data_IF_492688400266
#
_entry.id   IF_492688400266
#
_cell.length_a   1.000
_cell.length_b   1.000
_cell.length_c   1.000
_cell.angle_alpha   90.00
_cell.angle_beta   90.00
_cell.angle_gamma   90.00
#
_symmetry.space_group_name_H-M   'P 1'
#
loop_
_entity.id
_entity.type
_entity.pdbx_description
1 polymer ?
#
# COMPACT_ATOMS: atom_id res chain seq x y z
N UNK A 1 29.18 -5.57 9.86
CA UNK A 1 28.25 -4.25 9.13
C UNK A 1 27.70 -4.73 7.93
N UNK A 2 27.41 -5.60 7.48
CA UNK A 2 26.32 -5.92 5.80
C UNK A 2 24.97 -6.48 6.12
N UNK A 3 25.01 -7.20 7.40
CA UNK A 3 23.77 -8.06 7.47
C UNK A 3 22.72 -6.77 8.16
N UNK A 4 22.71 -5.81 8.65
CA UNK A 4 21.62 -4.44 9.05
C UNK A 4 21.36 -4.40 7.49
N UNK A 5 22.28 -3.71 6.77
CA UNK A 5 21.68 -2.98 5.69
C UNK A 5 20.69 -4.27 4.92
N UNK A 6 21.05 -5.22 4.86
CA UNK A 6 20.49 -6.65 4.22
C UNK A 6 19.01 -6.57 4.56
N UNK A 7 18.35 -6.61 6.11
CA UNK A 7 17.18 -6.84 6.47
C UNK A 7 16.81 -5.80 6.28
N UNK A 8 16.87 -4.93 6.01
CA UNK A 8 15.82 -3.42 6.33
C UNK A 8 15.64 -3.24 4.77
N UNK A 9 16.33 -3.85 3.32
CA UNK A 9 16.02 -3.73 2.43
C UNK A 9 14.99 -4.84 1.55
N UNK A 10 15.48 -6.55 2.23
CA UNK A 10 14.63 -7.42 1.97
C UNK A 10 13.16 -7.25 2.28
N UNK A 11 12.88 -6.38 3.72
CA UNK A 11 11.54 -6.65 4.25
C UNK A 11 10.87 -5.27 3.55
N UNK A 12 11.69 -4.32 2.89
CA UNK A 12 11.26 -3.56 1.82
C UNK A 12 10.85 -3.69 0.58
N UNK A 13 11.82 -5.15 0.01
CA UNK A 13 11.50 -5.20 -1.06
C UNK A 13 10.20 -6.96 -0.95
N UNK A 14 9.99 -6.92 0.14
CA UNK A 14 9.02 -8.00 0.40
C UNK A 14 7.49 -7.42 0.52
N UNK A 15 7.79 -6.20 1.13
CA UNK A 15 6.44 -5.24 1.42
C UNK A 15 5.66 -4.57 -0.38
N UNK A 16 6.95 -4.74 -1.04
CA UNK A 16 6.56 -4.02 -2.59
C UNK A 16 5.66 -5.13 -3.63
N UNK A 17 6.82 -6.22 -3.11
CA UNK A 17 6.37 -7.58 -3.58
C UNK A 17 4.85 -8.05 -3.74
N UNK A 18 4.36 -7.97 -2.04
CA UNK A 18 3.13 -8.61 -1.79
C UNK A 18 2.24 -6.73 -2.44
N UNK A 19 2.48 -5.79 -2.32
CA UNK A 19 1.69 -5.10 -2.89
C UNK A 19 0.99 -5.17 -4.30
N UNK A 20 2.18 -5.61 -4.83
CA UNK A 20 2.24 -5.88 -6.71
C UNK A 20 1.17 -7.33 -7.03
N UNK A 21 1.39 -8.27 -6.10
CA UNK A 21 1.29 -9.27 -6.12
C UNK A 21 -0.42 -9.38 -6.21
N UNK A 22 -0.81 -8.32 -5.45
CA UNK A 22 -2.46 -8.09 -5.26
C UNK A 22 -2.99 -8.33 -6.50
N UNK A 23 -2.61 -7.79 -7.51
CA UNK A 23 -3.99 -8.13 -8.77
C UNK A 23 -3.52 -9.22 -9.69
N UNK A 24 -2.35 -10.18 -8.70
CA UNK A 24 -1.68 -11.72 -9.39
C UNK A 24 -2.10 -12.41 -8.36
N UNK A 25 -2.52 -13.49 -9.26
CA UNK A 25 -3.29 -14.53 -8.46
C UNK A 25 -1.81 -15.62 -8.26
N UNK A 26 -2.00 -16.03 -6.95
CA UNK A 26 -1.21 -16.80 -6.47
C UNK A 26 0.95 -16.46 -6.84
N UNK A 27 1.29 -17.62 -7.61
CA UNK A 27 2.75 -17.67 -8.37
C UNK A 27 1.64 -17.69 -9.95
N UNK A 28 1.15 -16.60 -10.20
CA UNK A 28 0.98 -16.57 -11.61
C UNK A 28 2.25 -14.96 -11.90
N UNK A 29 2.41 -15.33 -13.14
CA UNK A 29 3.69 -14.45 -13.59
C UNK A 29 3.46 -13.74 -14.63
N UNK A 30 2.18 -13.54 -15.63
CA UNK A 30 1.64 -13.07 -16.09
C UNK A 30 -0.25 -13.12 -16.18
N UNK A 31 -0.63 -12.10 -16.60
CA UNK A 31 -1.77 -11.38 -16.26
C UNK A 31 -2.47 -11.24 -17.77
N UNK A 32 -3.53 -11.82 -18.14
CA UNK A 32 -4.02 -11.46 -19.46
C UNK A 32 -5.00 -10.83 -19.03
N UNK A 33 -5.95 -9.66 -19.60
CA UNK A 33 -7.13 -8.85 -19.25
C UNK A 33 -8.27 -8.41 -20.23
N UNK A 34 -8.88 -8.32 -20.02
CA UNK A 34 -10.09 -8.14 -21.60
C UNK A 34 -9.29 -6.48 -21.43
N UNK A 35 -8.68 -5.72 -22.54
CA UNK A 35 -8.84 -4.02 -22.51
C UNK A 35 -10.20 -3.19 -22.60
N UNK A 36 -11.18 -3.26 -21.35
CA UNK A 36 -12.13 -2.64 -21.61
C UNK A 36 -11.94 -0.90 -21.33
N UNK A 37 -12.04 -0.37 -22.50
CA UNK A 37 -12.19 1.28 -21.95
C UNK A 37 -13.42 1.34 -20.96
N UNK A 38 -13.27 2.45 -20.01
CA UNK A 38 -14.24 2.54 -18.93
C UNK A 38 -15.98 2.59 -19.35
N UNK A 39 -16.27 2.19 -20.09
CA UNK A 39 -17.61 1.82 -20.17
C UNK A 39 -18.11 0.65 -19.73
N UNK A 40 -19.11 0.29 -18.97
CA UNK A 40 -19.66 -1.12 -18.54
C UNK A 40 -20.14 -2.30 -19.72
N UNK A 41 -20.69 -1.08 -20.76
CA UNK A 41 -21.56 -2.20 -21.97
C UNK A 41 -20.12 -2.58 -22.57
N UNK A 42 -18.52 -1.57 -23.06
CA UNK A 42 -17.69 -2.24 -23.49
C UNK A 42 -17.32 -3.87 -23.33
N UNK A 43 -17.28 -4.00 -21.66
CA UNK A 43 -17.14 -5.04 -21.59
C UNK A 43 -17.88 -6.49 -21.63
N UNK A 44 -19.04 -6.34 -21.99
CA UNK A 44 -20.24 -7.05 -22.14
C UNK A 44 -20.13 -7.46 -23.64
N UNK A 45 -19.56 -6.10 -24.79
CA UNK A 45 -19.75 -6.58 -26.16
C UNK A 45 -17.93 -7.14 -26.60
N UNK A 46 -17.42 -6.45 -25.82
CA UNK A 46 -16.00 -7.61 -25.52
C UNK A 46 -16.12 -9.13 -25.00
N UNK A 47 -16.85 -9.37 -24.22
CA UNK A 47 -17.15 -10.75 -23.77
C UNK A 47 -18.20 -11.55 -24.58
N UNK A 48 -18.95 -10.89 -25.60
CA UNK A 48 -19.70 -11.74 -26.84
C UNK A 48 -18.56 -12.11 -28.13
N UNK A 49 -17.26 -11.30 -28.49
CA UNK A 49 -16.74 -11.64 -29.07
C UNK A 49 -14.65 -11.76 -28.40
N UNK A 50 -15.31 -12.66 -27.71
CA UNK A 50 -14.38 -12.81 -26.12
C UNK A 50 -12.74 -12.99 -27.35
N UNK A 51 -11.45 -12.44 -27.18
CA UNK A 51 -10.42 -13.01 -27.41
C UNK A 51 -9.90 -14.58 -27.19
N UNK A 52 -10.17 -14.66 -25.67
CA UNK A 52 -10.29 -15.78 -24.66
C UNK A 52 -10.71 -17.33 -25.32
N UNK A 53 -10.00 -17.49 -26.27
CA UNK A 53 -10.71 -18.64 -26.96
C UNK A 53 -10.05 -19.92 -26.12
N UNK A 54 -10.67 -21.26 -26.66
CA UNK A 54 -10.00 -22.48 -25.89
C UNK A 54 -8.80 -22.40 -27.33
N UNK A 55 -8.77 -22.12 -28.44
CA UNK A 55 -7.50 -21.94 -29.20
C UNK A 55 -6.50 -21.62 -28.91
N UNK A 56 -6.57 -19.95 -28.03
CA UNK A 56 -5.17 -19.41 -27.43
C UNK A 56 -5.14 -20.07 -26.58
N UNK A 57 -5.83 -20.95 -25.44
CA UNK A 57 -5.20 -21.27 -23.98
C UNK A 57 -4.54 -22.54 -24.54
N UNK A 58 -5.32 -23.60 -25.27
CA UNK A 58 -4.52 -24.51 -26.02
C UNK A 58 -3.13 -24.21 -26.35
N UNK A 59 -2.68 -22.74 -26.95
CA UNK A 59 -1.95 -22.45 -27.51
C UNK A 59 -0.71 -21.84 -26.84
N UNK A 60 -1.44 -21.22 -25.67
CA UNK A 60 -0.15 -20.99 -24.41
C UNK A 60 -0.17 -22.34 -23.69
N UNK A 61 -1.03 -23.06 -23.36
CA UNK A 61 -0.55 -24.54 -22.81
C UNK A 61 0.63 -25.00 -23.15
N UNK A 62 1.14 -25.01 -24.50
CA UNK A 62 1.80 -25.58 -25.34
C UNK A 62 2.83 -24.92 -25.30
N UNK A 63 3.25 -23.71 -24.50
CA UNK A 63 4.37 -22.63 -24.25
C UNK A 63 5.50 -23.79 -23.23
N UNK A 64 6.46 -24.07 -23.73
CA UNK A 64 7.41 -24.39 -22.87
C UNK A 64 7.90 -23.66 -21.27
N UNK A 65 7.21 -24.28 -19.98
CA UNK A 65 7.47 -23.63 -18.68
C UNK A 65 6.39 -22.64 -18.37
N UNK A 66 5.15 -22.95 -19.26
CA UNK A 66 3.41 -22.72 -18.74
C UNK A 66 3.59 -23.87 -18.01
N UNK A 67 2.62 -23.54 -16.85
CA UNK A 67 2.22 -24.61 -15.68
C UNK A 67 0.92 -24.27 -15.70
N UNK A 68 0.24 -23.80 -15.63
CA UNK A 68 -1.40 -23.94 -15.83
C UNK A 68 -2.16 -22.28 -15.70
N UNK A 69 -3.14 -22.43 -16.17
CA UNK A 69 -3.90 -21.14 -16.66
C UNK A 69 -5.22 -21.24 -15.38
N UNK A 70 -5.83 -19.90 -14.76
CA UNK A 70 -6.50 -19.84 -14.12
C UNK A 70 -7.22 -18.61 -14.54
N UNK A 71 -8.69 -19.00 -15.10
CA UNK A 71 -9.48 -17.98 -15.34
C UNK A 71 -10.27 -17.45 -14.57
N UNK A 72 -10.02 -15.80 -14.45
CA UNK A 72 -11.39 -15.29 -14.22
C UNK A 72 -12.49 -14.53 -14.32
N UNK A 73 -13.61 -15.03 -13.89
CA UNK A 73 -14.95 -15.18 -14.54
C UNK A 73 -15.61 -13.79 -13.81
N UNK A 74 -16.34 -13.35 -14.43
CA UNK A 74 -17.31 -12.53 -13.72
C UNK A 74 -18.80 -12.28 -14.44
N UNK A 75 -19.86 -12.32 -14.01
CA UNK A 75 -21.26 -12.04 -14.42
C UNK A 75 -22.08 -10.72 -13.53
N UNK A 76 -22.21 -9.92 -14.37
CA UNK A 76 -22.97 -8.98 -13.57
C UNK A 76 -24.42 -9.71 -12.82
N UNK A 77 -24.82 -8.86 -12.18
CA UNK A 77 -26.44 -9.26 -11.35
C UNK A 77 -27.02 -8.36 -10.63
N UNK A 78 -28.62 -8.17 -10.82
CA UNK A 78 -29.13 -7.37 -9.92
C UNK A 78 -29.79 -7.89 -8.75
N UNK A 79 -30.26 -6.90 -7.62
CA UNK A 79 -30.21 -7.71 -6.71
C UNK A 79 -31.47 -6.69 -6.30
N UNK A 80 -32.83 -7.57 -5.78
CA UNK A 80 -33.58 -6.59 -4.87
C UNK A 80 -33.67 -6.92 -3.49
N UNK A 81 -33.49 -5.77 -2.62
CA UNK A 81 -33.48 -6.22 -1.14
C UNK A 81 -34.64 -6.75 -0.70
N UNK A 82 -34.93 -7.69 -0.29
CA UNK A 82 -36.28 -8.05 0.57
C UNK A 82 -37.02 -6.90 1.44
N UNK A 83 -37.98 -6.86 1.09
CA UNK A 83 -38.86 -6.01 1.64
C UNK A 83 -38.89 -4.13 1.19
N UNK A 84 -37.92 -4.05 0.23
CA UNK A 84 -37.91 -2.69 -0.43
C UNK A 84 -37.98 -3.13 -1.88
N UNK A 85 -38.60 -3.20 -2.62
CA UNK A 85 -38.93 -3.48 -4.36
C UNK A 85 -38.23 -2.53 -5.28
N UNK A 86 -38.28 -1.13 -4.67
CA UNK A 86 -37.46 -0.01 -5.01
C UNK A 86 -35.99 -0.10 -5.30
N UNK A 87 -35.79 -0.79 -3.75
CA UNK A 87 -34.73 -0.29 -3.99
C UNK A 87 -33.78 -1.53 -4.73
N UNK A 88 -32.73 -1.75 -6.02
CA UNK A 88 -32.14 -2.23 -6.99
C UNK A 88 -30.52 -2.28 -6.47
N UNK A 89 -29.85 -2.82 -6.53
CA UNK A 89 -28.41 -3.08 -6.80
C UNK A 89 -27.98 -3.97 -7.65
N UNK A 90 -27.21 -3.14 -8.92
CA UNK A 90 -26.13 -3.51 -9.52
C UNK A 90 -24.89 -4.34 -8.95
N UNK A 91 -24.61 -5.29 -9.14
CA UNK A 91 -23.35 -6.25 -8.43
C UNK A 91 -23.04 -7.05 -9.48
N UNK A 92 -21.76 -7.96 -8.83
CA UNK A 92 -21.15 -8.54 -9.79
C UNK A 92 -21.11 -9.88 -9.09
N UNK A 93 -20.92 -11.15 -9.35
CA UNK A 93 -20.17 -12.34 -9.16
C UNK A 93 -19.28 -12.75 -9.78
N UNK A 94 -18.28 -12.82 -8.85
CA UNK A 94 -16.71 -13.28 -9.69
C UNK A 94 -16.68 -14.66 -9.26
N UNK A 95 -15.55 -15.60 -9.91
CA UNK A 95 -15.35 -16.26 -9.60
C UNK A 95 -14.10 -16.46 -8.88
N UNK A 96 -14.25 -17.46 -8.08
CA UNK A 96 -12.95 -17.81 -7.21
C UNK A 96 -11.69 -18.21 -7.91
N UNK A 97 -10.56 -17.22 -8.50
CA UNK A 97 -9.56 -17.77 -8.66
C UNK A 97 -8.84 -18.18 -8.25
N UNK A 98 -7.91 -19.37 -7.68
CA UNK A 98 -7.69 -20.13 -7.11
C UNK A 98 -8.54 -20.83 -5.44
N UNK A 99 -7.82 -21.89 -5.08
CA UNK A 99 -9.31 -22.72 -4.02
C UNK A 99 -7.88 -22.01 -2.54
N UNK A 100 -6.52 -22.30 -3.02
CA UNK A 100 -5.62 -22.42 -1.53
C UNK A 100 -6.13 -20.77 -0.67
N UNK A 101 -5.76 -19.83 -1.54
CA UNK A 101 -5.55 -18.62 -1.23
C UNK A 101 -7.04 -18.19 -0.76
N UNK A 102 -8.24 -18.76 -1.32
CA UNK A 102 -9.39 -17.95 -0.52
C UNK A 102 -9.90 -18.65 0.42
N UNK A 103 -9.59 -19.80 0.58
CA UNK A 103 -9.99 -20.90 1.78
C UNK A 103 -9.32 -19.94 2.55
N UNK A 104 -8.16 -19.59 3.13
CA UNK A 104 -7.03 -18.82 4.02
C UNK A 104 -8.15 -17.19 4.79
N UNK A 105 -9.32 -16.80 3.58
CA UNK A 105 -9.49 -16.02 4.25
C UNK A 105 -11.38 -16.29 4.07
N UNK A 106 -11.74 -17.19 4.17
CA UNK A 106 -12.86 -17.74 4.81
C UNK A 106 -13.20 -17.51 6.26
N UNK A 107 -14.35 -16.72 6.79
CA UNK A 107 -14.37 -16.57 8.15
C UNK A 107 -15.48 -17.40 8.79
N UNK A 108 -16.70 -17.85 7.72
CA UNK A 108 -17.67 -18.97 8.56
C UNK A 108 -17.75 -19.27 6.82
N UNK A 109 -18.38 -20.14 7.36
CA UNK A 109 -19.11 -21.92 6.13
C UNK A 109 -18.07 -22.61 5.36
N UNK A 110 -18.30 -22.94 3.93
CA UNK A 110 -17.19 -23.61 3.68
C UNK A 110 -17.30 -23.22 2.13
N UNK A 111 -16.35 -23.79 1.34
CA UNK A 111 -16.33 -23.54 0.03
C UNK A 111 -17.52 -23.56 -0.83
N UNK A 112 -17.86 -23.15 -1.67
CA UNK A 112 -18.53 -23.77 -2.95
C UNK A 112 -17.73 -24.96 -3.83
N UNK A 113 -18.08 -25.85 -3.65
CA UNK A 113 -17.73 -27.38 -4.20
C UNK A 113 -18.49 -27.67 -5.26
N UNK A 114 -17.92 -28.34 -6.65
CA UNK A 114 -18.13 -28.09 -7.86
C UNK A 114 -19.47 -28.86 -7.89
N UNK A 115 -20.53 -28.53 -8.94
CA UNK A 115 -21.47 -28.56 -8.96
C UNK A 115 -22.39 -29.88 -9.21
N UNK A 116 -22.84 -29.94 -8.17
CA UNK A 116 -24.03 -30.99 -8.05
C UNK A 116 -25.36 -30.06 -8.86
N UNK A 117 -25.61 -31.20 -9.72
CA UNK A 117 -27.29 -30.68 -10.72
C UNK A 117 -28.75 -30.18 -9.52
N UNK A 118 -28.24 -29.45 -8.39
CA UNK A 118 -29.36 -28.80 -7.47
C UNK A 118 -29.45 -27.73 -8.32
N UNK A 119 -31.04 -27.06 -7.98
CA UNK A 119 -31.16 -25.95 -8.83
C UNK A 119 -30.38 -24.75 -8.26
N UNK A 120 -29.96 -24.46 -6.90
CA UNK A 120 -29.74 -23.57 -6.30
C UNK A 120 -28.10 -23.00 -6.07
N UNK A 121 -27.43 -22.21 -6.53
CA UNK A 121 -25.69 -21.95 -6.80
C UNK A 121 -25.22 -21.55 -5.63
N UNK A 122 -24.17 -21.92 -4.69
CA UNK A 122 -23.74 -22.38 -3.93
C UNK A 122 -22.72 -20.45 -4.03
N UNK A 123 -22.65 -19.75 -3.10
CA UNK A 123 -22.18 -18.56 -3.17
C UNK A 123 -21.80 -17.91 -1.65
N UNK A 124 -20.29 -17.39 -1.95
CA UNK A 124 -19.56 -16.73 -0.56
C UNK A 124 -20.03 -15.55 -0.97
N UNK A 125 -19.90 -14.77 0.21
CA UNK A 125 -20.06 -12.94 0.79
C UNK A 125 -19.15 -12.46 0.85
N UNK A 126 -18.92 -11.14 0.49
CA UNK A 126 -17.38 -10.68 1.25
C UNK A 126 -18.09 -9.36 1.88
N UNK A 127 -18.35 -9.91 3.28
CA UNK A 127 -18.68 -9.05 4.09
C UNK A 127 -18.39 -7.49 4.30
N UNK A 128 -17.07 -7.86 4.36
CA UNK A 128 -16.01 -6.13 4.77
C UNK A 128 -15.86 -5.40 2.73
N UNK A 129 -16.80 -5.87 1.89
CA UNK A 129 -16.84 -5.41 0.99
C UNK A 129 -17.68 -3.63 1.09
N UNK A 130 -17.34 -2.69 0.53
CA UNK A 130 -18.13 -1.04 0.68
C UNK A 130 -19.53 -0.93 -0.65
N UNK A 131 -19.67 -2.24 -1.09
CA UNK A 131 -20.75 -2.42 -1.93
C UNK A 131 -22.26 -3.30 -1.28
N UNK A 132 -21.35 -3.99 -0.24
CA UNK A 132 -22.14 -5.17 0.44
C UNK A 132 -23.13 -3.80 1.58
N UNK A 133 -22.33 -3.57 2.35
CA UNK A 133 -22.82 -2.40 3.33
C UNK A 133 -23.76 -1.50 2.82
N UNK A 134 -23.54 -1.19 1.52
CA UNK A 134 -24.72 -0.32 0.67
C UNK A 134 -26.00 -0.89 0.48
N UNK A 135 -26.10 -2.00 0.01
CA UNK A 135 -27.22 -2.69 0.02
C UNK A 135 -28.29 -3.56 0.97
N UNK A 136 -27.73 -3.15 2.33
CA UNK A 136 -28.69 -3.31 3.71
C UNK A 136 -28.68 -4.73 3.79
N UNK A 137 -28.17 -5.67 3.37
CA UNK A 137 -28.36 -6.94 2.96
C UNK A 137 -27.85 -7.53 4.42
N UNK A 138 -28.67 -8.54 4.86
CA UNK A 138 -28.61 -9.00 6.21
C UNK A 138 -28.49 -10.75 5.91
N UNK A 139 -27.57 -11.46 5.24
CA UNK A 139 -27.71 -12.45 5.04
C UNK A 139 -26.65 -13.42 5.95
N UNK A 140 -27.25 -14.68 5.89
CA UNK A 140 -26.76 -15.38 7.19
C UNK A 140 -26.47 -16.94 5.93
N UNK A 141 -25.49 -17.45 6.92
CA UNK A 141 -25.28 -18.91 6.41
C UNK A 141 -26.40 -20.05 6.22
N UNK A 142 -26.49 -20.17 4.75
CA UNK A 142 -27.77 -21.15 4.52
C UNK A 142 -29.02 -20.57 4.50
N UNK A 143 -28.60 -19.24 3.71
CA UNK A 143 -29.75 -18.04 3.97
C UNK A 143 -29.67 -18.23 2.36
N UNK A 144 -30.95 -18.42 1.76
CA UNK A 144 -31.33 -18.61 -0.12
C UNK A 144 -31.77 -16.99 -0.76
N UNK A 145 -31.54 -16.40 -1.32
CA UNK A 145 -32.03 -15.37 -1.92
C UNK A 145 -32.10 -15.30 -3.96
N UNK A 146 -32.81 -14.71 -4.24
CA UNK A 146 -32.75 -14.60 -5.96
C UNK A 146 -32.11 -13.52 -6.31
N UNK A 147 -31.34 -13.47 -7.39
CA UNK A 147 -30.78 -12.09 -8.01
C UNK A 147 -30.60 -12.33 -9.56
N UNK A 148 -31.14 -11.31 -10.32
CA UNK A 148 -31.47 -11.63 -11.48
C UNK A 148 -29.72 -11.33 -12.49
N UNK A 149 -29.31 -11.93 -12.94
CA UNK A 149 -27.78 -12.28 -13.58
C UNK A 149 -27.94 -12.28 -15.03
N UNK A 150 -27.44 -11.16 -15.35
CA UNK A 150 -26.81 -11.17 -17.03
C UNK A 150 -25.99 -12.24 -17.63
N UNK A 151 -26.67 -12.90 -18.25
CA UNK A 151 -25.91 -14.41 -18.69
C UNK A 151 -25.58 -13.95 -19.69
N UNK A 152 -25.20 -12.74 -20.54
CA UNK A 152 -24.51 -12.40 -21.70
C UNK A 152 -25.96 -11.91 -23.08
N UNK A 153 -26.39 -12.76 -22.66
CA UNK A 153 -27.65 -12.88 -24.26
C UNK A 153 -29.12 -12.58 -23.41
N UNK A 154 -29.34 -12.99 -22.54
CA UNK A 154 -30.23 -13.14 -21.63
C UNK A 154 -29.80 -12.51 -20.03
N UNK A 155 -31.19 -11.97 -19.55
CA UNK A 155 -31.41 -11.73 -18.10
C UNK A 155 -32.00 -12.97 -17.17
N UNK A 156 -31.57 -13.58 -16.39
CA UNK A 156 -32.36 -15.08 -15.80
C UNK A 156 -32.42 -14.68 -14.01
N UNK A 157 -33.36 -14.84 -14.00
CA UNK A 157 -33.18 -15.16 -12.07
C UNK A 157 -32.63 -16.53 -11.66
N UNK A 158 -31.87 -16.52 -10.93
CA UNK A 158 -31.43 -17.31 -10.49
C UNK A 158 -31.31 -17.57 -9.15
N UNK A 159 -31.54 -18.45 -8.37
CA UNK A 159 -31.96 -19.04 -6.98
C UNK A 159 -30.07 -19.02 -6.32
N UNK A 160 -29.82 -18.31 -5.13
CA UNK A 160 -28.08 -18.60 -4.56
C UNK A 160 -28.33 -19.06 -2.99
N UNK A 161 -27.64 -19.65 -2.73
CA UNK A 161 -27.38 -20.13 -1.43
C UNK A 161 -26.10 -19.61 -0.76
N UNK A 162 -26.80 -19.26 0.18
CA UNK A 162 -24.94 -18.84 1.02
C UNK A 162 -24.14 -19.77 1.68
N UNK A 163 -23.05 -20.31 1.03
CA UNK A 163 -22.36 -21.45 1.82
C UNK A 163 -21.01 -20.89 2.61
N UNK A 164 -20.70 -19.06 2.63
CA UNK A 164 -19.72 -19.35 3.61
C UNK A 164 -19.33 -17.52 3.08
N UNK A 165 -18.52 -16.72 4.31
CA UNK A 165 -18.64 -15.57 4.18
C UNK A 165 -16.59 -14.99 4.15
N UNK A 166 -16.19 -14.36 3.36
CA UNK A 166 -14.78 -13.69 3.75
C UNK A 166 -15.21 -12.53 4.28
N UNK A 167 -13.80 -11.42 4.80
CA UNK A 167 -13.68 -10.36 5.27
C UNK A 167 -12.35 -9.77 4.61
N UNK A 168 -12.59 -9.30 3.31
CA UNK A 168 -11.22 -8.49 2.72
C UNK A 168 -11.85 -7.48 2.12
N UNK A 169 -11.34 -6.27 2.70
CA UNK A 169 -11.22 -5.38 2.14
C UNK A 169 -10.72 -4.53 1.24
N UNK A 170 -9.71 -5.19 0.55
CA UNK A 170 -9.18 -5.21 -0.90
C UNK A 170 -10.12 -5.46 -2.05
N UNK A 171 -10.78 -6.61 -1.64
CA UNK A 171 -12.09 -6.81 -2.76
C UNK A 171 -12.67 -6.39 -2.38
N UNK A 172 -13.60 -5.30 -4.11
CA UNK A 172 -14.17 -5.16 -4.10
C UNK A 172 -15.55 -5.52 -4.60
N UNK A 173 -15.78 -6.71 -4.89
CA UNK A 173 -16.69 -7.48 -5.02
C UNK A 173 -17.24 -8.44 -4.07
N UNK A 174 -18.46 -8.30 -4.29
CA UNK A 174 -19.98 -8.99 -3.58
C UNK A 174 -20.07 -10.48 -3.01
N UNK A 175 -19.78 -10.91 -4.25
CA UNK A 175 -20.36 -12.54 -4.43
C UNK A 175 -19.25 -12.86 -5.38
N UNK A 176 -19.01 -14.15 -4.63
CA UNK A 176 -17.93 -15.40 -5.18
C UNK A 176 -18.84 -16.69 -5.61
N UNK A 177 -18.40 -16.99 -6.41
CA UNK A 177 -18.43 -18.52 -6.39
C UNK A 177 -17.45 -19.48 -7.69
N UNK A 178 -17.72 -20.77 -7.62
CA UNK A 178 -16.75 -21.43 -8.74
C UNK A 178 -16.66 -20.94 -10.37
N UNK A 179 -15.65 -21.08 -10.77
CA UNK A 179 -15.85 -20.75 -12.32
C UNK A 179 -16.55 -21.94 -13.08
N UNK A 180 -16.56 -22.95 -12.50
CA UNK A 180 -17.81 -23.91 -13.46
C UNK A 180 -19.19 -23.79 -13.11
N UNK A 181 -19.66 -22.69 -12.38
CA UNK A 181 -21.03 -22.20 -11.71
C UNK A 181 -21.38 -21.49 -12.60
N UNK A 182 -19.95 -20.45 -13.13
CA UNK A 182 -20.08 -19.35 -14.01
C UNK A 182 -20.25 -19.17 -15.69
N UNK A 183 -19.93 -20.74 -16.05
CA UNK A 183 -19.83 -21.19 -16.86
C UNK A 183 -21.19 -22.10 -17.36
N UNK A 184 -21.54 -22.48 -15.98
CA UNK A 184 -23.08 -23.32 -16.07
C UNK A 184 -24.24 -21.96 -16.01
N UNK A 185 -24.05 -20.45 -16.11
CA UNK A 185 -24.84 -19.57 -15.98
C UNK A 185 -24.46 -19.30 -17.25
N UNK A 186 -23.40 -18.55 -17.66
CA UNK A 186 -23.15 -17.59 -18.81
C UNK A 186 -23.10 -18.31 -20.48
N UNK A 187 -23.75 -17.51 -21.13
CA UNK A 187 -24.49 -17.44 -22.31
C UNK A 187 -23.55 -17.13 -23.43
N UNK A 188 -22.33 -16.62 -22.47
CA UNK A 188 -21.32 -16.40 -23.50
C UNK A 188 -20.03 -16.65 -22.63
N UNK A 189 -18.73 -16.45 -23.41
CA UNK A 189 -17.45 -16.35 -22.57
C UNK A 189 -17.51 -15.28 -21.95
N UNK A 190 -17.45 -15.49 -20.58
CA UNK A 190 -17.45 -14.59 -19.19
C UNK A 190 -16.35 -14.16 -18.33
N UNK A 191 -14.86 -14.69 -19.51
CA UNK A 191 -13.71 -14.77 -19.05
C UNK A 191 -13.09 -13.15 -18.95
N UNK A 192 -12.88 -12.94 -17.88
CA UNK A 192 -12.86 -11.25 -17.89
C UNK A 192 -11.23 -11.18 -18.04
N UNK A 193 -10.26 -12.02 -17.91
CA UNK A 193 -8.86 -12.14 -17.32
C UNK A 193 -8.22 -13.72 -17.66
N UNK A 194 -7.09 -14.00 -17.68
CA UNK A 194 -6.53 -15.18 -17.43
C UNK A 194 -4.46 -14.93 -16.56
N UNK A 195 -5.11 -15.44 -15.30
CA UNK A 195 -3.38 -15.59 -14.52
C UNK A 195 -3.03 -16.90 -15.01
N UNK A 196 -1.65 -16.77 -15.55
CA UNK A 196 -0.39 -17.67 -16.02
C UNK A 196 0.59 -17.82 -15.28
N UNK A 197 0.84 -18.97 -14.99
CA UNK A 197 1.67 -19.74 -13.78
C UNK A 197 3.18 -19.83 -14.91
N UNK A 198 4.21 -20.14 -14.29
CA UNK A 198 4.90 -20.34 -15.15
C UNK A 198 6.20 -20.51 -13.93
N UNK A 199 6.85 -21.95 -14.92
CA UNK A 199 8.14 -22.26 -14.05
C UNK A 199 9.61 -21.13 -13.92
N UNK A 200 10.04 -20.83 -12.57
CA UNK A 200 10.80 -19.88 -12.46
C UNK A 200 12.16 -19.70 -13.42
N UNK A 201 12.60 -21.11 -13.94
CA UNK A 201 14.01 -20.98 -14.82
C UNK A 201 13.41 -20.46 -16.05
N UNK A 202 12.19 -20.53 -16.51
CA UNK A 202 11.51 -20.98 -18.09
C UNK A 202 10.61 -19.32 -18.43
N UNK A 203 9.96 -18.62 -17.05
CA UNK A 203 9.19 -17.42 -17.08
C UNK A 203 9.73 -16.48 -18.09
N UNK A 204 10.71 -15.92 -18.31
CA UNK A 204 11.31 -15.08 -19.44
C UNK A 204 10.70 -15.10 -20.74
N UNK A 205 11.43 -16.55 -21.56
CA UNK A 205 10.75 -17.49 -22.37
C UNK A 205 9.60 -17.27 -22.81
N UNK A 206 8.57 -17.79 -21.43
CA UNK A 206 7.28 -18.52 -21.70
C UNK A 206 6.69 -16.71 -21.71
N UNK A 207 7.01 -15.69 -20.78
CA UNK A 207 6.59 -14.56 -21.51
C UNK A 207 6.81 -13.49 -22.72
N UNK A 208 7.76 -14.00 -23.06
CA UNK A 208 8.27 -13.39 -24.76
C UNK A 208 7.03 -14.20 -25.26
N UNK A 209 7.36 -15.92 -25.56
CA UNK A 209 6.67 -16.45 -26.81
C UNK A 209 4.23 -15.96 -26.43
N UNK A 210 4.76 -15.89 -25.12
CA UNK A 210 2.97 -15.31 -24.68
C UNK A 210 2.91 -13.68 -25.34
N UNK A 211 3.34 -12.63 -24.91
CA UNK A 211 3.43 -11.88 -25.52
C UNK A 211 3.61 -11.26 -26.93
N UNK A 212 4.11 -12.38 -27.86
CA UNK A 212 4.19 -12.61 -29.26
C UNK A 212 3.11 -13.00 -29.41
N UNK A 213 2.34 -14.09 -28.94
CA UNK A 213 1.29 -14.48 -29.27
C UNK A 213 -0.35 -13.72 -29.60
N UNK A 214 -0.13 -12.65 -28.55
CA UNK A 214 -1.17 -12.10 -28.19
C UNK A 214 -1.08 -10.68 -28.26
N UNK A 215 -0.11 -10.28 -29.13
CA UNK A 215 0.68 -9.00 -29.54
C UNK A 215 0.00 -8.09 -30.78
N UNK A 216 -0.83 -9.17 -31.44
CA UNK A 216 -1.89 -8.67 -32.71
C UNK A 216 -2.73 -8.59 -32.38
N UNK A 217 -3.64 -8.86 -30.83
CA UNK A 217 -4.97 -8.36 -30.23
C UNK A 217 -4.92 -7.47 -29.37
N UNK A 218 -5.13 -5.81 -30.23
CA UNK A 218 -5.73 -5.15 -29.03
C UNK A 218 -6.39 -5.21 -28.08
N UNK A 219 -7.69 -6.10 -27.96
CA UNK A 219 -8.50 -6.27 -27.18
C UNK A 219 -7.66 -7.18 -25.72
N UNK A 220 -6.70 -7.23 -25.56
CA UNK A 220 -6.13 -8.46 -24.65
C UNK A 220 -4.79 -7.40 -24.02
N UNK A 221 -5.12 -6.72 -22.50
CA UNK A 221 -4.05 -6.09 -22.19
C UNK A 221 -3.35 -7.42 -21.48
N UNK A 222 -1.78 -7.19 -21.49
CA UNK A 222 -1.03 -7.70 -20.97
C UNK A 222 -0.34 -7.39 -19.68
N UNK A 223 0.04 -7.88 -18.71
CA UNK A 223 0.58 -7.25 -17.48
C UNK A 223 1.62 -8.92 -17.01
N UNK A 224 2.62 -7.96 -16.35
CA UNK A 224 4.22 -8.67 -16.14
C UNK A 224 4.60 -8.40 -14.67
N UNK A 225 4.21 -9.95 -14.00
CA UNK A 225 4.86 -9.41 -12.42
C UNK A 225 6.01 -8.53 -12.32
N UNK A 226 7.46 -9.61 -13.54
CA UNK A 226 8.51 -9.25 -13.08
C UNK A 226 8.46 -7.69 -13.91
N UNK A 227 7.73 -7.15 -14.80
CA UNK A 227 8.15 -5.62 -15.11
C UNK A 227 6.99 -4.64 -14.19
N UNK A 228 5.87 -5.01 -13.69
CA UNK A 228 5.07 -4.45 -12.80
C UNK A 228 6.02 -4.44 -11.27
N UNK A 229 6.66 -5.17 -11.09
CA UNK A 229 7.83 -5.31 -9.35
C UNK A 229 8.86 -4.05 -10.07
N UNK A 230 9.37 -3.92 -11.32
CA UNK A 230 10.11 -3.31 -11.35
C UNK A 230 9.95 -1.82 -11.73
N UNK A 231 8.52 -1.38 -12.46
CA UNK A 231 8.07 -0.24 -12.09
C UNK A 231 8.17 0.16 -11.02
N UNK A 232 7.06 -0.31 -10.13
CA UNK A 232 6.72 -0.45 -8.99
C UNK A 232 7.90 0.07 -7.96
N UNK A 233 9.51 -0.82 -7.96
CA UNK A 233 10.32 -0.54 -7.03
C UNK A 233 11.33 0.99 -7.82
N UNK A 234 10.85 1.33 -9.17
CA UNK A 234 11.68 2.50 -9.50
C UNK A 234 10.27 3.99 -9.03
N UNK A 235 9.19 3.82 -8.95
CA UNK A 235 8.88 4.74 -8.50
C UNK A 235 8.73 4.65 -6.95
N UNK A 236 8.78 3.57 -6.19
CA UNK A 236 8.87 3.77 -4.04
C UNK A 236 10.39 4.26 -4.46
N UNK A 237 11.39 4.20 -5.44
CA UNK A 237 12.82 4.91 -5.36
C UNK A 237 13.49 6.08 -5.31
N UNK A 238 12.10 6.56 -6.49
CA UNK A 238 12.28 7.89 -6.80
C UNK A 238 11.48 8.89 -5.83
N UNK A 239 10.19 8.26 -5.70
CA UNK A 239 9.75 9.31 -3.87
C UNK A 239 10.53 8.61 -3.09
N UNK A 240 11.10 8.17 -2.71
CA UNK A 240 12.13 8.39 -1.73
C UNK A 240 13.29 8.70 -1.84
N UNK A 241 13.76 9.58 -3.38
CA UNK A 241 14.47 10.56 -3.15
C UNK A 241 14.42 11.80 -2.88
N UNK A 242 12.94 12.25 -3.33
CA UNK A 242 12.24 13.51 -2.70
C UNK A 242 11.81 13.35 -1.77
N UNK A 243 11.34 12.76 -1.07
CA UNK A 243 10.90 12.63 0.16
C UNK A 243 12.28 12.89 1.56
N UNK A 244 13.08 12.54 0.62
CA UNK A 244 14.58 12.92 1.39
C UNK A 244 15.19 14.12 1.23
N UNK A 245 14.93 14.27 -0.08
CA UNK A 245 15.52 15.36 0.07
C UNK A 245 14.92 17.29 0.38
N UNK A 246 13.29 16.51 0.38
CA UNK A 246 12.40 17.82 1.39
C UNK A 246 12.96 17.93 2.59
N UNK A 247 13.26 16.36 3.20
CA UNK A 247 13.54 16.15 4.49
C UNK A 247 15.20 17.29 4.96
N UNK A 248 16.35 16.57 3.91
CA UNK A 248 17.09 17.77 3.82
C UNK A 248 16.62 19.30 3.80
N UNK A 249 16.31 19.15 3.40
CA UNK A 249 15.72 20.99 3.13
C UNK A 249 15.31 21.15 4.66
N UNK A 250 14.48 21.05 5.24
CA UNK A 250 13.44 21.55 6.36
C UNK A 250 14.74 20.97 7.80
N UNK A 251 15.36 20.18 7.40
CA UNK A 251 16.95 20.17 8.56
C UNK A 251 17.84 21.36 8.34
N UNK A 252 17.78 21.89 7.05
CA UNK A 252 18.98 22.73 6.94
C UNK A 252 18.17 24.11 7.45
N UNK A 253 16.75 24.31 6.74
CA UNK A 253 16.03 25.25 7.49
C UNK A 253 16.41 25.69 9.28
N UNK A 254 15.69 24.70 9.60
CA UNK A 254 15.66 24.32 11.19
C UNK A 254 17.70 24.67 12.00
N UNK A 255 18.53 24.02 11.07
CA UNK A 255 19.78 24.49 11.68
C UNK A 255 20.10 25.68 11.18
N UNK A 256 19.82 26.32 10.35
CA UNK A 256 19.95 27.88 10.00
C UNK A 256 19.33 28.31 11.46
N UNK A 257 18.03 27.96 11.63
CA UNK A 257 17.25 28.82 12.43
C UNK A 257 17.97 29.00 13.83
N UNK A 258 18.25 27.68 14.15
CA UNK A 258 18.79 27.18 15.47
C UNK A 258 20.34 27.94 15.53
N UNK A 259 21.16 28.23 14.41
CA UNK A 259 22.35 29.11 14.74
C UNK A 259 21.67 30.29 15.04
N UNK A 260 21.13 31.01 14.04
CA UNK A 260 20.54 32.03 14.40
C UNK A 260 20.27 32.19 15.85
N UNK A 261 19.39 31.59 16.22
CA UNK A 261 18.90 31.50 17.55
C UNK A 261 19.78 31.76 18.67
N UNK A 262 20.92 30.63 18.68
CA UNK A 262 22.05 30.76 19.09
C UNK A 262 23.20 32.07 19.46
N UNK A 263 23.53 32.25 18.01
CA UNK A 263 24.03 33.48 17.77
C UNK A 263 23.58 34.72 18.58
N UNK A 264 22.14 35.02 18.46
CA UNK A 264 21.10 36.52 19.26
C UNK A 264 21.19 36.12 21.03
N UNK A 265 21.04 34.99 21.39
CA UNK A 265 21.19 34.53 22.47
C UNK A 265 22.54 35.13 23.59
N UNK A 266 23.61 34.63 22.44
CA UNK A 266 24.57 35.05 23.11
C UNK A 266 25.28 36.35 22.61
N UNK A 267 24.56 37.22 22.02
CA UNK A 267 25.09 38.96 21.57
C UNK A 267 24.12 39.26 22.84
N UNK A 268 22.62 38.79 23.06
CA UNK A 268 21.85 39.70 24.07
C UNK A 268 23.03 39.41 25.27
N UNK A 269 22.83 38.72 25.88
CA UNK A 269 23.85 37.91 27.36
C UNK A 269 24.75 38.24 27.50
N UNK A 270 25.69 38.88 26.54
CA UNK A 270 26.81 39.04 26.50
C UNK A 270 27.54 40.29 27.53
N UNK A 271 26.25 40.95 27.87
CA UNK A 271 26.57 42.41 29.29
C UNK A 271 26.16 41.46 30.32
N UNK A 272 25.23 40.96 30.72
CA UNK A 272 24.59 39.74 31.52
C UNK A 272 25.88 38.69 31.84
N UNK A 273 26.91 38.27 30.79
CA UNK A 273 28.03 37.33 31.73
C UNK A 273 28.76 38.28 31.47
N UNK A 274 29.08 39.60 31.06
CA UNK A 274 30.12 40.17 31.72
C UNK A 274 29.85 40.65 33.06
N UNK A 275 28.79 41.25 33.26
CA UNK A 275 28.42 41.29 34.82
C UNK A 275 28.99 40.22 35.81
N UNK A 276 28.71 39.20 35.25
CA UNK A 276 28.78 38.19 36.20
C UNK A 276 30.45 38.02 36.15
N UNK A 277 30.92 38.07 35.21
CA UNK A 277 32.62 37.89 35.14
C UNK A 277 33.36 39.33 36.17
N UNK A 278 32.70 40.09 35.93
CA UNK A 278 32.95 41.10 36.86
C UNK A 278 32.46 41.29 38.61
N UNK A 279 31.46 40.57 38.51
CA UNK A 279 31.28 39.55 39.90
C UNK A 279 31.97 38.63 40.60
N UNK A 280 33.32 38.02 39.72
CA UNK A 280 34.04 37.49 40.21
C UNK A 280 34.03 35.40 39.94
N UNK A 281 32.72 35.53 38.85
CA UNK A 281 33.06 34.22 37.66
C UNK A 281 33.49 33.73 36.72
N UNK A 282 34.55 32.60 36.98
CA UNK A 282 35.53 32.30 35.96
C UNK A 282 34.92 32.16 34.95
N UNK A 283 35.63 32.37 33.45
CA UNK A 283 35.04 32.09 32.21
C UNK A 283 34.80 31.17 31.94
N UNK A 284 35.80 29.49 32.89
CA UNK A 284 34.64 28.01 33.02
C UNK A 284 33.50 28.27 33.56
N UNK A 285 33.34 28.62 34.65
CA UNK A 285 31.90 29.04 34.73
C UNK A 285 31.11 29.39 33.93
N UNK A 286 31.01 30.57 33.39
CA UNK A 286 30.46 31.16 32.38
C UNK A 286 29.94 30.40 31.12
N UNK A 287 30.91 29.41 30.69
CA UNK A 287 31.11 28.52 29.60
C UNK A 287 30.06 27.17 30.30
N UNK A 288 30.36 26.63 31.22
CA UNK A 288 29.36 25.57 32.01
C UNK A 288 27.92 25.70 32.06
N UNK A 289 27.88 27.33 32.42
CA UNK A 289 26.44 27.75 32.54
C UNK A 289 25.61 28.01 31.42
N UNK A 290 26.30 28.61 30.47
CA UNK A 290 25.96 28.47 28.82
C UNK A 290 25.65 27.07 28.22
N UNK A 291 26.58 25.90 28.25
CA UNK A 291 26.60 24.51 27.96
C UNK A 291 25.60 23.76 28.86
N UNK A 292 25.05 24.20 29.77
CA UNK A 292 24.17 23.25 30.71
C UNK A 292 22.74 24.17 29.92
N UNK A 293 22.95 25.43 30.01
CA UNK A 293 21.31 26.12 29.00
C UNK A 293 21.29 25.28 27.58
N UNK A 294 22.17 25.21 26.85
CA UNK A 294 22.41 25.05 25.53
C UNK A 294 21.96 23.24 25.37
N UNK A 295 22.39 22.08 26.88
CA UNK A 295 21.88 21.33 26.76
C UNK A 295 20.17 20.84 27.26
N UNK A 296 20.14 21.66 28.23
CA UNK A 296 18.38 21.49 28.66
C UNK A 296 17.65 21.75 26.76
N UNK A 297 17.94 22.95 26.34
CA UNK A 297 16.99 23.02 25.17
C UNK A 297 17.21 22.23 24.02
N UNK A 298 18.61 21.52 23.87
CA UNK A 298 18.79 20.27 23.08
C UNK A 298 17.78 19.28 23.53
N UNK A 299 17.76 18.53 24.84
CA UNK A 299 17.38 17.56 25.89
C UNK A 299 15.88 17.64 25.25
N UNK A 300 15.50 19.20 25.54
CA UNK A 300 14.04 19.09 25.39
C UNK A 300 13.57 19.23 23.72
N UNK A 301 14.35 19.73 23.20
CA UNK A 301 13.79 19.32 21.78
C UNK A 301 13.56 17.90 21.35
N UNK A 302 14.56 17.35 21.43
CA UNK A 302 14.62 15.73 21.43
C UNK A 302 13.61 15.01 21.88
N UNK A 303 13.48 15.19 23.43
CA UNK A 303 12.13 14.42 24.14
C UNK A 303 10.60 15.16 23.33
N UNK A 304 10.54 15.94 23.07
CA UNK A 304 9.55 16.51 22.03
C UNK A 304 9.35 16.35 21.26
N UNK A 305 10.46 15.91 20.34
CA UNK A 305 10.08 15.53 18.77
C UNK A 305 9.68 14.16 18.70
N UNK A 306 10.77 13.20 19.88
CA UNK A 306 10.11 11.86 20.39
C UNK A 306 8.65 11.85 20.47
N UNK A 307 8.07 12.54 21.67
CA UNK A 307 6.96 12.67 22.09
C UNK A 307 5.84 12.79 21.45
N UNK A 308 6.26 13.62 20.60
CA UNK A 308 4.89 14.23 19.16
C UNK A 308 4.75 13.45 17.84
N UNK A 309 6.18 12.97 17.31
CA UNK A 309 6.38 12.45 16.29
C UNK A 309 6.23 10.99 15.86
N UNK A 310 6.29 10.33 16.95
CA UNK A 310 5.99 8.73 17.13
C UNK A 310 4.68 8.14 17.36
N UNK A 311 4.39 9.32 18.17
CA UNK A 311 2.33 8.52 18.02
C UNK A 311 1.64 9.41 16.62
N UNK A 312 2.38 10.55 16.23
CA UNK A 312 1.88 10.89 14.81
C UNK A 312 1.98 10.18 13.78
N UNK A 313 3.08 9.69 13.97
CA UNK A 313 3.15 9.01 12.53
C UNK A 313 2.92 7.61 12.94
N UNK A 314 2.57 6.51 13.78
CA UNK A 314 1.18 5.74 13.85
C UNK A 314 0.06 6.21 13.50
N UNK A 315 -0.56 6.78 14.06
CA UNK A 315 -1.41 7.65 14.03
C UNK A 315 -2.36 7.70 12.43
N UNK A 316 -1.07 8.53 11.52
CA UNK A 316 -1.17 8.82 10.30
C UNK A 316 -1.21 7.50 9.68
N UNK A 317 -0.18 6.54 9.87
CA UNK A 317 -0.04 4.98 9.25
C UNK A 317 -1.72 4.44 9.06
N UNK A 318 -2.34 4.29 10.48
CA UNK A 318 -3.01 3.89 10.83
C UNK A 318 -4.26 4.05 9.83
N UNK A 319 -4.63 5.59 10.14
CA UNK A 319 -5.38 6.08 8.89
C UNK A 319 -5.37 5.71 7.83
N UNK A 320 -3.96 5.74 7.32
CA UNK A 320 -3.59 5.20 6.08
C UNK A 320 -4.13 4.38 5.44
N UNK A 321 -3.89 3.16 6.33
CA UNK A 321 -4.14 1.87 6.09
C UNK A 321 -5.72 1.22 6.37
N UNK A 322 -6.32 2.34 6.66
CA UNK A 322 -8.03 2.12 6.51
C UNK A 322 -8.70 2.61 5.32
N UNK A 323 -7.55 2.86 4.28
CA UNK A 323 -7.87 3.29 2.52
C UNK A 323 -7.88 2.07 1.89
N UNK A 324 -9.27 1.37 1.18
CA UNK A 324 -9.27 0.45 0.31
C UNK A 324 -7.93 0.69 -0.27
N UNK A 325 -7.51 -0.70 -0.21
CA UNK A 325 -6.22 -0.98 -1.50
C UNK A 325 -4.64 -0.21 -0.70
N UNK A 326 -4.66 0.15 0.46
CA UNK A 326 -3.56 -0.04 1.40
C UNK A 326 -3.66 -0.42 2.65
N UNK A 327 -4.49 -0.84 2.77
CA UNK A 327 -4.56 -2.22 4.19
C UNK A 327 -2.84 -2.89 4.58
N UNK A 328 -2.26 -3.13 3.78
CA UNK A 328 -0.31 -3.61 3.50
C UNK A 328 0.00 -2.83 4.33
N UNK A 329 0.06 -1.22 4.42
CA UNK A 329 0.53 -0.08 5.11
C UNK A 329 1.00 -0.57 6.70
N UNK A 330 1.93 -0.67 6.76
CA UNK A 330 2.12 -1.30 8.92
C UNK A 330 3.18 -0.07 9.22
N UNK A 331 2.61 0.54 10.77
CA UNK A 331 3.90 1.47 10.97
C UNK A 331 4.92 0.21 11.50
N UNK A 332 5.97 0.89 11.15
CA UNK A 332 7.11 0.31 11.71
C UNK A 332 7.81 1.44 12.05
N UNK A 333 8.27 1.66 13.45
CA UNK A 333 9.51 1.63 13.65
C UNK A 333 10.72 2.82 13.47
N UNK A 334 11.24 3.61 13.23
CA UNK A 334 12.27 4.00 12.25
C UNK A 334 13.70 4.28 12.67
N UNK A 335 13.86 3.07 13.66
CA UNK A 335 15.37 3.42 14.19
C UNK A 335 16.59 3.80 13.47
N UNK A 336 16.73 3.55 12.09
CA UNK A 336 17.83 3.81 11.67
C UNK A 336 17.82 5.79 11.50
N UNK A 337 16.36 5.96 11.16
CA UNK A 337 15.92 7.54 10.72
C UNK A 337 16.42 8.36 12.31
N UNK A 338 15.57 7.99 13.40
CA UNK A 338 16.11 7.96 14.67
C UNK A 338 17.38 8.38 15.29
N UNK A 339 18.18 7.11 15.00
CA UNK A 339 19.66 7.19 15.11
C UNK A 339 20.56 8.46 14.59
N UNK A 340 20.07 8.55 13.35
CA UNK A 340 20.76 9.67 12.16
C UNK A 340 20.27 10.83 13.16
N UNK A 341 18.85 11.52 13.41
CA UNK A 341 18.50 12.50 14.15
C UNK A 341 19.36 12.56 15.13
N UNK A 342 19.13 11.66 15.93
CA UNK A 342 20.30 11.85 17.37
C UNK A 342 21.82 11.99 16.83
N UNK A 343 22.27 12.14 16.16
CA UNK A 343 23.54 12.15 15.34
C UNK A 343 23.90 13.16 14.91
N UNK A 344 22.89 13.88 14.11
CA UNK A 344 22.68 14.94 13.50
C UNK A 344 22.76 15.91 14.77
N UNK A 345 21.86 16.08 15.73
CA UNK A 345 21.60 16.80 16.58
C UNK A 345 22.65 17.10 17.69
N UNK A 346 23.17 16.11 17.95
CA UNK A 346 24.58 16.47 18.86
C UNK A 346 25.67 16.61 18.12
N UNK A 347 26.22 16.16 16.30
CA UNK A 347 27.03 17.22 15.83
C UNK A 347 26.81 18.56 15.92
N UNK A 348 25.49 19.11 16.01
CA UNK A 348 24.93 20.38 16.10
C UNK A 348 25.02 21.32 17.50
N UNK A 349 24.80 20.42 18.37
CA UNK A 349 25.04 20.41 19.80
C UNK A 349 26.58 21.72 19.96
N UNK A 350 27.40 20.33 19.58
CA UNK A 350 29.23 20.52 19.53
C UNK A 350 29.40 21.82 19.02
N UNK A 351 28.65 21.77 17.47
CA UNK A 351 29.03 22.94 16.24
C UNK A 351 28.89 24.36 17.27
N UNK A 352 27.67 23.82 17.72
CA UNK A 352 26.75 25.80 18.46
C UNK A 352 28.02 25.59 19.90
N UNK A 353 28.03 24.94 20.37
CA UNK A 353 29.03 25.00 21.77
C UNK A 353 30.09 25.82 21.64
N UNK A 354 30.94 25.13 20.32
CA UNK A 354 32.54 25.33 20.23
C UNK A 354 32.15 27.05 19.68
N UNK A 355 31.21 27.58 18.97
CA UNK A 355 31.20 29.02 18.66
C UNK A 355 31.15 29.91 19.47
N UNK A 356 30.02 29.35 19.98
CA UNK A 356 29.51 29.67 21.25
C UNK A 356 30.99 30.66 22.48
N UNK A 357 31.67 29.28 22.80
CA UNK A 357 32.80 29.31 23.28
C UNK A 357 34.17 30.88 22.62
N UNK A 358 34.29 30.34 21.37
CA UNK A 358 35.00 31.40 20.19
C UNK A 358 34.38 32.33 20.48
N UNK A 359 33.17 32.64 20.30
CA UNK A 359 32.82 34.36 20.61
C UNK A 359 33.40 34.62 21.88
N UNK A 360 32.97 34.54 22.78
CA UNK A 360 32.98 34.52 24.35
C UNK A 360 34.73 35.31 24.31
N UNK A 361 35.29 33.99 23.87
CA UNK A 361 37.20 33.92 24.06
C UNK A 361 37.60 35.42 23.75
N UNK A 362 37.25 35.63 22.26
CA UNK A 362 37.80 36.35 21.67
C UNK A 362 38.11 38.19 22.07
N UNK A 363 37.03 38.62 22.84
CA UNK A 363 36.84 39.95 23.30
C UNK A 363 36.95 39.85 24.56
N UNK A 364 37.45 41.06 25.09
CA UNK A 364 37.66 41.36 26.53
C UNK A 364 36.69 41.54 27.46
N UNK A 365 36.56 41.78 28.93
CA UNK A 365 34.95 42.06 29.94
C UNK A 365 34.72 43.65 29.55
N UNK A 366 36.17 44.74 29.32
CA UNK A 366 35.75 45.88 28.69
C UNK A 366 35.23 46.02 27.79
N UNK A 367 35.27 45.68 26.47
CA UNK A 367 34.99 45.83 25.64
C UNK A 367 33.22 45.20 25.57
N UNK A 368 33.41 44.26 26.33
CA UNK A 368 31.57 43.63 26.45
C UNK A 368 30.71 44.74 27.19
N UNK A 369 31.45 45.15 28.25
CA UNK A 369 30.48 46.29 28.45
C UNK A 369 30.01 47.72 28.10
N UNK A 370 31.15 47.75 27.11
CA UNK A 370 30.85 49.07 26.55
C UNK A 370 30.25 48.64 25.20
N UNK A 371 30.05 47.89 24.36
CA UNK A 371 29.06 47.75 23.59
C UNK A 371 27.95 47.70 24.04
N UNK A 372 27.22 48.66 24.69
CA UNK A 372 25.69 48.95 24.37
C UNK A 372 25.72 50.66 24.45
N UNK A 373 26.82 51.60 24.49
CA UNK A 373 27.18 52.94 24.40
C UNK A 373 26.66 53.21 22.93
#
# INVERSE_FOLDING_TARGET
>A
RSVSRGLGDVYKRQDIKELVRQPYYENSSIYLKLNSTAAENATLELMKDSPFTEELKAQIENISGVTEIYPSKKLDCEIVVPGQPENRYELSINSIVGTTSFETQLVEGDMPYSPNTNSTIPIVINRASPYYEKTGLSLSLGDHFSASVNTGMSTKEIDFSVCGFIENKDKGSVFYTTPEYLDFLAEINCDLAWYICTEDMQTKQAVEEIKALVASDNRINTSIFADDLSEYQAYFYNAKIVVTAVIVLICLFAFVNLLNTCITNTVIRRHDYALLEAAGMTKVQIYQTQSAENRIYFFGSLIGSCVVGIPLGFLLCNKIAEIPGLSYISYRFPWPFLLLYFVLVFVVHIVVTVYQRHILAKQSVVERIKAIE
#
